data_IF_037932594333
#
_entry.id   IF_037932594333
#
_cell.length_a   1.000
_cell.length_b   1.000
_cell.length_c   1.000
_cell.angle_alpha   90.00
_cell.angle_beta   90.00
_cell.angle_gamma   90.00
#
_symmetry.space_group_name_H-M   'P 1'
#
loop_
_entity.id
_entity.type
_entity.pdbx_description
1 polymer ?
#
# COMPACT_ATOMS: atom_id res chain seq x y z
N UNK A 1 -8.77 10.21 44.78
CA UNK A 1 -7.26 9.66 44.29
C UNK A 1 -7.50 8.79 43.15
N UNK A 2 -8.53 7.88 43.08
CA UNK A 2 -9.02 7.39 42.30
C UNK A 2 -9.25 7.56 41.18
N UNK A 3 -10.55 8.65 41.10
CA UNK A 3 -10.96 9.30 39.78
C UNK A 3 -9.24 10.36 39.28
N UNK A 4 -8.36 10.51 40.05
CA UNK A 4 -7.51 11.35 39.46
C UNK A 4 -6.14 10.35 38.63
N UNK A 5 -6.24 8.88 39.04
CA UNK A 5 -5.54 8.02 38.48
C UNK A 5 -5.57 7.32 37.44
N UNK A 6 -7.14 7.60 37.35
CA UNK A 6 -8.34 7.14 35.90
C UNK A 6 -8.01 8.05 34.72
N UNK A 7 -8.56 9.31 35.30
CA UNK A 7 -8.33 9.92 34.39
C UNK A 7 -6.91 10.73 33.67
N UNK A 8 -5.55 10.34 34.76
CA UNK A 8 -4.18 10.30 34.00
C UNK A 8 -3.91 9.12 33.35
N UNK A 9 -4.31 8.04 33.65
CA UNK A 9 -4.03 6.62 32.74
C UNK A 9 -4.92 7.23 31.29
N UNK A 10 -6.03 7.85 31.39
CA UNK A 10 -6.87 7.32 30.11
C UNK A 10 -6.22 9.17 29.01
N UNK A 11 -5.52 10.03 29.64
CA UNK A 11 -4.49 11.01 28.69
C UNK A 11 -3.17 10.47 28.37
N UNK A 12 -2.61 9.74 28.81
CA UNK A 12 -1.67 9.64 28.39
C UNK A 12 -1.78 7.94 27.61
N UNK A 13 -3.12 7.34 27.50
CA UNK A 13 -3.64 6.60 26.66
C UNK A 13 -3.73 6.87 25.01
N UNK A 14 -4.25 8.34 25.63
CA UNK A 14 -4.62 8.96 24.17
C UNK A 14 -3.19 9.60 23.48
N UNK A 15 -2.66 9.92 24.55
CA UNK A 15 -1.22 10.63 23.78
C UNK A 15 -0.59 9.68 23.40
N UNK A 16 -0.31 8.50 23.83
CA UNK A 16 0.07 7.35 22.78
C UNK A 16 -0.60 6.94 21.89
N UNK A 17 -1.50 6.94 21.71
CA UNK A 17 -2.82 6.93 20.76
C UNK A 17 -2.61 7.90 19.52
N UNK A 18 -2.16 9.18 20.18
CA UNK A 18 -2.03 10.25 18.91
C UNK A 18 -0.78 9.96 18.40
N UNK A 19 0.30 9.60 19.31
CA UNK A 19 2.02 9.40 18.28
C UNK A 19 1.84 8.32 17.77
N UNK A 20 1.88 7.13 17.92
CA UNK A 20 1.80 6.38 17.20
C UNK A 20 0.84 5.73 16.36
N UNK A 21 -0.38 6.33 15.90
CA UNK A 21 -1.74 5.49 15.57
C UNK A 21 -2.33 7.07 14.53
N UNK A 22 -2.41 8.07 15.31
CA UNK A 22 -3.69 9.30 14.83
C UNK A 22 -2.19 10.49 14.12
N UNK A 23 -1.62 10.87 14.54
CA UNK A 23 -0.73 11.51 13.59
C UNK A 23 0.23 10.96 12.75
N UNK A 24 0.46 9.64 12.14
CA UNK A 24 0.82 8.98 11.26
C UNK A 24 -0.22 8.73 9.88
N UNK A 25 -1.48 8.06 10.60
CA UNK A 25 -2.37 8.73 9.54
C UNK A 25 -2.81 9.79 9.16
N UNK A 26 -2.70 11.03 9.56
CA UNK A 26 -2.97 12.29 9.72
C UNK A 26 -2.20 12.67 8.06
N UNK A 27 -0.75 12.88 8.33
CA UNK A 27 -0.08 12.16 7.52
C UNK A 27 -0.37 12.34 5.78
N UNK A 28 -0.65 10.42 6.39
CA UNK A 28 -0.79 9.74 5.08
C UNK A 28 -2.39 10.01 4.18
N UNK A 29 -2.87 10.32 4.91
CA UNK A 29 -4.57 10.85 4.35
C UNK A 29 -4.15 12.53 3.60
N UNK A 30 -4.00 13.14 4.24
CA UNK A 30 -2.63 14.88 3.93
C UNK A 30 -2.47 14.48 2.40
N UNK A 31 -1.13 13.72 2.24
CA UNK A 31 -0.98 13.07 1.16
C UNK A 31 -1.47 12.24 0.04
N UNK A 32 -2.46 11.57 0.73
CA UNK A 32 -3.17 11.34 -0.54
C UNK A 32 -4.30 12.04 -1.34
N UNK A 33 -5.22 12.99 -0.80
CA UNK A 33 -5.38 14.04 -0.75
C UNK A 33 -5.09 14.63 -1.79
N UNK A 34 -3.94 15.27 -1.28
CA UNK A 34 -3.21 16.42 -2.25
C UNK A 34 -2.80 15.61 -3.21
N UNK A 35 -2.60 14.46 -3.80
CA UNK A 35 -2.37 13.76 -5.00
C UNK A 35 -3.33 13.28 -5.76
N UNK A 36 -4.31 13.89 -5.62
CA UNK A 36 -5.90 13.35 -6.20
C UNK A 36 -5.67 14.06 -7.10
N UNK A 37 -6.00 13.54 -8.45
CA UNK A 37 -6.55 14.51 -9.62
C UNK A 37 -7.75 15.48 -8.96
N UNK A 38 -8.81 15.05 -7.91
CA UNK A 38 -9.66 15.75 -7.59
C UNK A 38 -9.66 16.81 -6.51
N UNK A 39 -8.11 17.17 -6.17
CA UNK A 39 -7.54 18.00 -5.00
C UNK A 39 -8.21 19.75 -5.17
N UNK A 40 -8.92 19.84 -6.12
CA UNK A 40 -10.03 21.17 -5.92
C UNK A 40 -11.54 20.49 -5.06
N UNK A 41 -11.72 19.29 -5.24
CA UNK A 41 -13.37 19.20 -4.55
C UNK A 41 -12.47 18.68 -3.43
N UNK A 42 -11.78 17.84 -2.73
CA UNK A 42 -10.67 17.43 -1.67
C UNK A 42 -10.03 18.84 -0.86
N UNK A 43 -10.18 20.25 -1.36
CA UNK A 43 -9.22 21.00 -0.48
C UNK A 43 -9.96 21.09 0.83
N UNK A 44 -10.87 21.41 0.82
CA UNK A 44 -11.24 22.00 2.56
C UNK A 44 -11.04 20.74 3.47
N UNK A 45 -11.15 19.49 3.01
CA UNK A 45 -10.59 18.25 3.56
C UNK A 45 -9.33 18.20 3.58
N UNK A 46 -8.22 18.53 2.75
CA UNK A 46 -6.81 18.89 2.96
C UNK A 46 -6.58 20.17 3.73
N UNK A 47 -7.27 20.93 4.09
CA UNK A 47 -7.15 22.21 4.99
C UNK A 47 -7.58 21.73 6.54
N UNK A 48 -8.50 21.09 6.69
CA UNK A 48 -8.85 20.39 7.70
C UNK A 48 -8.28 19.28 8.32
N UNK A 49 -7.18 18.50 7.56
CA UNK A 49 -6.40 17.62 7.96
C UNK A 49 -5.17 18.35 8.14
N UNK A 50 -4.71 19.32 7.38
CA UNK A 50 -3.83 19.79 7.64
C UNK A 50 -3.44 20.54 9.29
N UNK A 51 -4.88 21.27 9.28
CA UNK A 51 -4.67 21.74 10.80
C UNK A 51 -4.78 20.67 11.41
N UNK A 52 -5.72 19.42 11.48
CA UNK A 52 -5.84 18.88 12.70
C UNK A 52 -4.07 18.06 12.88
N UNK A 53 -3.33 17.58 11.59
CA UNK A 53 -1.97 17.57 12.01
C UNK A 53 -0.86 18.66 12.50
N UNK A 54 -1.14 20.04 12.33
CA UNK A 54 -0.25 20.86 12.50
C UNK A 54 -0.58 21.11 14.40
N UNK A 55 -1.90 20.55 14.73
CA UNK A 55 -2.05 21.00 16.00
C UNK A 55 -1.86 19.52 16.75
N UNK A 56 -1.91 18.45 16.16
CA UNK A 56 -1.49 16.97 16.83
C UNK A 56 0.15 17.29 17.51
N UNK A 57 1.18 18.00 16.01
CA UNK A 57 2.53 18.51 16.13
C UNK A 57 2.62 19.21 17.56
N UNK A 58 1.44 20.38 17.65
CA UNK A 58 1.81 21.19 18.61
C UNK A 58 1.46 20.67 20.18
N UNK A 59 0.59 19.43 20.26
CA UNK A 59 0.23 18.83 21.32
C UNK A 59 1.34 17.76 21.44
N UNK A 60 1.98 17.19 20.77
CA UNK A 60 3.48 16.57 20.84
C UNK A 60 4.48 17.23 21.36
N UNK A 61 4.96 18.24 20.51
CA UNK A 61 5.80 19.56 21.00
C UNK A 61 5.75 20.29 22.89
N UNK A 62 4.12 20.40 22.75
CA UNK A 62 4.05 20.45 24.30
C UNK A 62 4.58 19.64 25.58
N UNK A 63 4.49 18.44 24.80
CA UNK A 63 4.60 17.18 25.97
C UNK A 63 6.05 17.04 25.53
N UNK A 64 7.27 17.02 24.63
CA UNK A 64 8.32 17.31 24.44
C UNK A 64 8.75 18.30 25.30
N UNK A 65 8.53 19.23 25.30
CA UNK A 65 8.65 20.91 26.13
C UNK A 65 8.53 20.40 27.51
N UNK A 66 7.81 19.65 28.44
CA UNK A 66 7.47 19.69 29.73
C UNK A 66 8.49 18.37 30.18
N UNK A 67 9.58 17.81 29.27
CA UNK A 67 10.53 16.81 29.62
C UNK A 67 11.70 17.59 29.85
N UNK A 68 11.74 18.70 29.04
CA UNK A 68 13.39 19.70 29.02
C UNK A 68 13.07 20.37 30.66
N UNK A 69 12.18 20.88 31.10
CA UNK A 69 12.10 21.41 32.39
C UNK A 69 12.89 20.43 33.70
N UNK A 70 12.93 18.98 33.46
CA UNK A 70 13.39 18.30 35.09
C UNK A 70 14.33 16.94 34.52
N UNK A 71 15.42 17.41 33.80
CA UNK A 71 16.30 16.30 34.22
C UNK A 71 16.39 15.70 35.00
N UNK A 72 16.24 14.43 36.17
CA UNK A 72 16.51 13.81 36.39
C UNK A 72 16.63 11.80 35.81
N UNK A 73 17.99 11.57 35.30
CA UNK A 73 18.36 10.48 34.68
C UNK A 73 17.87 9.29 34.93
N UNK A 74 16.92 8.89 34.41
CA UNK A 74 16.94 7.51 34.80
C UNK A 74 17.25 6.58 33.21
N UNK A 75 18.12 5.73 32.98
CA UNK A 75 18.13 5.45 31.85
C UNK A 75 17.69 3.95 31.62
N UNK A 76 16.82 3.78 30.42
CA UNK A 76 15.98 3.21 30.02
C UNK A 76 15.35 2.55 28.75
N UNK A 77 16.28 1.89 27.98
CA UNK A 77 16.44 1.12 26.92
C UNK A 77 14.64 0.49 26.16
N UNK A 78 13.95 1.47 26.10
CA UNK A 78 12.15 0.87 25.27
C UNK A 78 11.65 2.18 24.47
N UNK A 79 11.69 1.81 23.54
CA UNK A 79 10.56 3.44 22.79
C UNK A 79 9.72 3.17 23.25
N UNK A 80 8.81 2.27 24.14
CA UNK A 80 7.58 2.73 25.22
C UNK A 80 7.75 3.15 26.63
N UNK A 81 9.44 3.61 26.84
CA UNK A 81 8.98 4.31 27.94
C UNK A 81 9.03 5.60 28.51
N UNK A 82 8.83 6.56 27.37
CA UNK A 82 8.76 8.02 26.58
C UNK A 82 7.96 8.87 27.23
N UNK A 83 6.11 7.87 27.46
CA UNK A 83 4.96 8.66 27.25
C UNK A 83 5.37 8.11 29.37
N UNK A 84 5.69 7.42 30.10
CA UNK A 84 5.39 7.22 31.50
C UNK A 84 6.08 8.22 32.04
N UNK A 85 6.89 9.16 31.81
CA UNK A 85 7.49 10.67 32.26
C UNK A 85 6.64 11.47 32.00
N UNK A 86 5.43 11.29 31.24
CA UNK A 86 4.88 12.91 30.89
C UNK A 86 4.23 12.85 32.46
N UNK A 87 3.99 14.64 33.13
CA UNK A 87 3.20 15.11 33.88
C UNK A 87 2.46 15.71 33.38
N UNK A 88 1.37 15.72 33.92
CA UNK A 88 0.37 16.30 33.62
C UNK A 88 0.22 17.74 34.01
N UNK A 89 -0.71 18.73 33.32
CA UNK A 89 -0.37 19.69 33.64
C UNK A 89 -1.67 19.78 35.34
N UNK A 90 -1.26 20.52 36.11
CA UNK A 90 -1.24 20.81 37.54
C UNK A 90 -2.91 21.07 37.53
N UNK A 91 -3.28 22.40 36.51
CA UNK A 91 -4.59 22.93 36.45
C UNK A 91 -5.22 22.42 35.53
N UNK A 92 -6.48 22.18 36.90
CA UNK A 92 -7.95 21.24 36.14
C UNK A 92 -8.59 21.49 34.58
N UNK A 93 -8.20 23.19 34.28
CA UNK A 93 -8.81 24.11 32.85
C UNK A 93 -7.80 23.53 31.79
N UNK A 94 -6.75 23.35 31.66
CA UNK A 94 -5.54 22.96 31.03
C UNK A 94 -5.48 21.30 30.84
N UNK A 95 -5.82 21.03 31.68
CA UNK A 95 -6.23 19.43 31.41
C UNK A 95 -7.37 19.00 30.70
N UNK A 96 -8.47 19.66 30.78
CA UNK A 96 -9.84 19.77 30.28
C UNK A 96 -9.47 20.11 28.53
N UNK A 97 -8.58 21.38 28.83
CA UNK A 97 -8.77 21.69 27.45
C UNK A 97 -7.86 20.44 26.39
N UNK A 98 -6.59 20.05 26.98
CA UNK A 98 -5.96 19.15 26.57
C UNK A 98 -6.90 17.76 25.86
N UNK A 99 -7.75 16.85 26.91
CA UNK A 99 -8.92 16.24 26.39
C UNK A 99 -9.50 16.80 25.21
N UNK A 100 -10.18 17.50 25.48
CA UNK A 100 -11.02 18.36 24.49
C UNK A 100 -9.77 18.22 22.99
N UNK A 101 -8.99 18.92 22.91
CA UNK A 101 -7.70 18.53 21.39
C UNK A 101 -8.02 17.48 21.51
N UNK A 102 -7.67 16.59 22.31
CA UNK A 102 -7.55 15.05 21.87
C UNK A 102 -8.52 14.17 21.44
N UNK A 103 -9.69 14.53 21.65
CA UNK A 103 -11.25 14.07 21.12
C UNK A 103 -11.23 14.20 20.18
N UNK A 104 -11.28 16.07 20.30
CA UNK A 104 -11.76 16.54 18.69
C UNK A 104 -10.25 16.06 17.18
N UNK A 105 -9.73 15.56 18.15
CA UNK A 105 -8.28 15.34 16.61
C UNK A 105 -8.91 13.46 16.59
N UNK A 106 -9.27 12.87 17.44
CA UNK A 106 -9.36 11.22 17.23
C UNK A 106 -11.21 11.98 16.84
N UNK A 107 -11.85 12.61 16.80
CA UNK A 107 -13.45 13.03 15.51
C UNK A 107 -12.40 12.79 14.00
N UNK A 108 -11.62 14.25 13.74
CA UNK A 108 -11.70 14.38 12.80
C UNK A 108 -10.77 13.35 12.23
N UNK A 109 -9.59 12.28 12.89
CA UNK A 109 -9.27 10.88 12.54
C UNK A 109 -10.05 10.13 12.12
N UNK A 110 -11.16 9.65 12.78
CA UNK A 110 -12.50 8.74 12.75
C UNK A 110 -13.35 9.49 11.49
N UNK A 111 -13.64 11.11 11.13
CA UNK A 111 -14.07 11.30 10.05
C UNK A 111 -13.52 10.89 8.78
N UNK A 112 -12.12 11.28 9.33
CA UNK A 112 -11.43 11.08 7.74
C UNK A 112 -11.02 9.31 7.24
N UNK A 113 -11.44 8.82 9.00
CA UNK A 113 -11.25 7.47 8.42
C UNK A 113 -12.49 6.92 7.72
N UNK A 114 -13.57 7.34 8.51
CA UNK A 114 -14.61 6.88 7.84
C UNK A 114 -15.12 7.43 6.67
N UNK A 115 -14.34 8.28 5.81
CA UNK A 115 -13.91 8.78 4.42
C UNK A 115 -12.75 7.58 4.11
N UNK A 116 -11.98 7.05 4.79
CA UNK A 116 -10.80 6.44 4.23
C UNK A 116 -11.37 4.92 3.96
N UNK A 117 -12.61 4.63 4.98
CA UNK A 117 -13.04 3.46 5.41
C UNK A 117 -14.03 3.30 4.52
N UNK A 118 -14.78 4.11 4.02
CA UNK A 118 -14.92 4.59 2.63
C UNK A 118 -14.26 4.01 1.49
N UNK A 119 -13.35 4.40 1.39
CA UNK A 119 -12.23 4.16 -0.05
C UNK A 119 -11.58 3.10 0.68
N UNK A 120 -12.16 2.46 2.01
CA UNK A 120 -11.39 0.74 2.28
C UNK A 120 -10.51 0.42 1.62
N UNK A 121 -9.24 1.17 1.78
CA UNK A 121 -7.97 0.95 2.32
C UNK A 121 -7.52 -0.11 3.65
N UNK A 122 -6.70 -1.00 3.50
CA UNK A 122 -6.98 -1.49 5.02
C UNK A 122 -5.99 -0.83 5.96
N UNK A 123 -7.38 -0.87 6.83
CA UNK A 123 -7.11 -0.76 8.45
C UNK A 123 -6.42 -1.72 9.56
N UNK A 124 -5.06 -0.95 9.33
CA UNK A 124 -4.03 -1.55 10.65
C UNK A 124 -4.74 -2.90 11.48
N UNK A 125 -3.79 -3.99 10.06
CA UNK A 125 -3.14 -5.34 11.35
C UNK A 125 -1.69 -4.71 11.64
N UNK A 126 -1.65 -4.88 12.72
CA UNK A 126 -0.46 -4.68 13.17
C UNK A 126 1.05 -4.01 12.26
N UNK A 127 1.41 -3.03 12.63
CA UNK A 127 2.45 -2.70 11.59
C UNK A 127 3.96 -3.74 11.58
N UNK A 128 3.89 -5.02 12.13
CA UNK A 128 4.43 -6.29 12.07
C UNK A 128 4.14 -7.46 11.64
N UNK A 129 3.23 -7.25 10.83
CA UNK A 129 2.91 -8.45 9.70
C UNK A 129 2.78 -8.12 8.70
N UNK A 130 4.27 -7.62 8.02
CA UNK A 130 4.39 -7.62 6.54
C UNK A 130 3.67 -8.73 5.86
N UNK A 131 2.64 -8.72 4.75
CA UNK A 131 1.54 -9.31 3.79
C UNK A 131 2.84 -9.83 2.74
N UNK A 132 3.43 -10.61 2.84
CA UNK A 132 4.40 -11.33 1.45
C UNK A 132 2.98 -10.91 0.65
N UNK A 133 3.17 -10.62 -0.58
CA UNK A 133 2.19 -10.58 -1.85
C UNK A 133 3.05 -12.27 -2.78
N UNK A 134 2.41 -12.88 -3.31
CA UNK A 134 2.22 -14.38 -4.19
C UNK A 134 1.92 -13.83 -5.17
N UNK A 135 3.17 -14.21 -6.23
CA UNK A 135 3.04 -14.60 -7.58
C UNK A 135 1.81 -14.30 -8.56
N UNK A 136 0.48 -14.54 -7.99
CA UNK A 136 -0.81 -15.08 -8.53
C UNK A 136 -1.98 -13.90 -8.01
N UNK A 137 -2.69 -13.57 -8.87
CA UNK A 137 -3.66 -12.58 -8.42
C UNK A 137 -4.97 -13.68 -8.00
N UNK A 138 -5.71 -12.47 -6.38
CA UNK A 138 -5.98 -13.22 -5.79
C UNK A 138 -7.88 -13.64 -5.98
N UNK A 139 -7.54 -12.85 -7.10
CA UNK A 139 -8.91 -12.73 -8.01
C UNK A 139 -9.03 -12.49 -9.90
N UNK A 140 -10.02 -12.21 -10.66
CA UNK A 140 -10.08 -12.01 -12.00
C UNK A 140 -9.82 -10.51 -12.00
N UNK A 141 -9.00 -10.41 -12.78
CA UNK A 141 -8.00 -9.14 -13.22
C UNK A 141 -9.16 -8.50 -14.03
N UNK A 142 -9.86 -7.20 -13.95
CA UNK A 142 -10.24 -7.14 -15.25
C UNK A 142 -10.00 -5.53 -15.74
N UNK A 143 -9.80 -5.31 -16.70
CA UNK A 143 -9.38 -4.10 -17.85
C UNK A 143 -7.87 -3.68 -17.65
N UNK A 144 -7.17 -4.52 -17.11
CA UNK A 144 -5.74 -4.74 -17.51
C UNK A 144 -5.35 -5.66 -18.56
N UNK A 145 -5.84 -6.77 -19.83
CA UNK A 145 -5.37 -7.06 -20.85
C UNK A 145 -4.01 -5.75 -22.29
N UNK A 146 -4.65 -5.36 -21.82
CA UNK A 146 -3.86 -4.80 -22.47
C UNK A 146 -2.50 -3.61 -21.97
N UNK A 147 -2.29 -3.22 -21.03
CA UNK A 147 -1.75 -3.02 -19.84
C UNK A 147 -0.41 -4.46 -19.46
N UNK A 148 -1.06 -5.76 -19.89
CA UNK A 148 -0.10 -6.78 -19.68
C UNK A 148 0.32 -7.41 -20.54
N UNK A 149 -0.34 -7.13 -21.86
CA UNK A 149 0.67 -7.78 -23.48
C UNK A 149 1.41 -5.98 -23.63
N UNK A 150 1.48 -5.53 -23.42
CA UNK A 150 2.37 -4.13 -23.53
C UNK A 150 3.47 -4.70 -22.33
N UNK A 151 3.11 -5.07 -21.45
CA UNK A 151 4.82 -5.71 -20.51
C UNK A 151 5.06 -6.72 -20.83
N UNK A 152 4.59 -7.19 -21.40
CA UNK A 152 4.91 -8.68 -22.05
C UNK A 152 5.90 -8.70 -23.26
N UNK A 153 5.35 -7.64 -23.93
CA UNK A 153 5.82 -7.55 -24.67
C UNK A 153 7.55 -6.76 -24.57
N UNK A 154 7.82 -6.18 -23.52
CA UNK A 154 8.61 -5.14 -23.46
C UNK A 154 9.62 -6.32 -22.67
N UNK A 155 8.79 -7.63 -21.90
CA UNK A 155 9.79 -8.48 -21.37
C UNK A 155 10.35 -9.76 -21.89
N UNK A 156 9.93 -9.68 -23.75
CA UNK A 156 10.50 -10.18 -24.68
C UNK A 156 11.32 -9.73 -25.78
N UNK A 157 11.45 -8.40 -25.48
CA UNK A 157 12.33 -7.30 -26.75
C UNK A 157 13.46 -7.96 -26.28
N UNK A 158 13.95 -8.07 -27.22
CA UNK A 158 15.53 -8.54 -27.26
C UNK A 158 16.38 -7.36 -27.22
N UNK A 159 16.91 -7.04 -26.31
CA UNK A 159 18.37 -5.98 -26.67
C UNK A 159 19.27 -6.27 -27.19
N UNK A 160 19.47 -5.23 -28.72
CA UNK A 160 20.41 -5.34 -29.61
C UNK A 160 21.75 -5.82 -29.12
N UNK A 161 22.36 -6.71 -29.85
CA UNK A 161 23.45 -7.07 -29.18
C UNK A 161 24.34 -6.07 -29.89
N UNK A 162 24.72 -4.91 -29.20
CA UNK A 162 25.72 -3.96 -29.89
C UNK A 162 25.51 -2.36 -29.44
N UNK A 163 24.01 -2.09 -28.10
CA UNK A 163 23.65 -1.09 -27.65
C UNK A 163 24.47 -0.84 -26.60
N UNK A 164 25.75 0.32 -26.53
CA UNK A 164 26.36 0.11 -25.45
C UNK A 164 26.35 1.10 -24.33
N UNK A 165 25.04 0.75 -23.63
CA UNK A 165 24.95 1.31 -22.60
C UNK A 165 24.43 0.48 -20.86
N UNK A 166 24.17 -0.54 -21.39
CA UNK A 166 24.19 -1.73 -20.69
C UNK A 166 24.96 -2.64 -20.38
N UNK A 167 26.46 -3.07 -20.07
CA UNK A 167 26.96 -4.38 -20.33
C UNK A 167 26.55 -5.75 -19.02
N UNK A 168 25.23 -5.63 -18.85
CA UNK A 168 24.59 -6.61 -18.33
C UNK A 168 23.43 -7.26 -19.16
N UNK A 169 23.51 -8.84 -18.58
CA UNK A 169 22.51 -10.01 -18.95
C UNK A 169 21.20 -9.57 -18.79
N UNK A 170 20.91 -8.63 -18.25
CA UNK A 170 19.27 -8.03 -17.87
C UNK A 170 18.83 -6.64 -18.62
N UNK A 171 17.71 -6.03 -18.29
CA UNK A 171 16.81 -5.39 -18.41
C UNK A 171 16.10 -5.22 -17.14
N UNK A 172 15.51 -3.60 -17.23
CA UNK A 172 14.51 -3.32 -16.16
C UNK A 172 13.27 -2.76 -16.66
N UNK A 173 12.30 -2.92 -16.49
CA UNK A 173 11.02 -2.72 -16.18
C UNK A 173 10.21 -1.84 -15.28
N UNK A 174 9.87 -0.89 -15.21
CA UNK A 174 8.92 -0.27 -13.39
C UNK A 174 7.91 0.23 -14.03
N UNK A 175 7.10 -0.36 -13.29
CA UNK A 175 5.67 -0.23 -13.08
C UNK A 175 5.87 0.85 -11.98
N UNK A 176 4.97 2.32 -12.08
CA UNK A 176 5.04 3.28 -10.44
C UNK A 176 3.42 3.44 -10.91
N UNK A 177 2.83 4.58 -9.70
CA UNK A 177 1.65 4.21 -9.13
C UNK A 177 0.96 4.78 -8.37
N UNK A 178 -0.44 5.47 -7.80
CA UNK A 178 -0.27 5.70 -6.26
C UNK A 178 -0.67 4.28 -5.53
N UNK A 179 -0.76 4.17 -4.59
CA UNK A 179 -1.33 3.01 -3.38
C UNK A 179 -2.91 2.76 -4.22
N UNK A 180 -3.32 1.60 -4.01
CA UNK A 180 -4.42 1.29 -4.53
C UNK A 180 -4.66 1.12 -6.36
N UNK A 181 -3.84 1.45 -6.85
CA UNK A 181 -3.82 1.56 -8.28
C UNK A 181 -4.08 -0.06 -8.96
N UNK A 182 -3.70 -0.84 -8.39
CA UNK A 182 -3.60 -2.46 -8.94
C UNK A 182 -2.13 -3.16 -9.83
N UNK A 183 -0.90 -1.84 -9.27
CA UNK A 183 0.43 -2.16 -9.47
C UNK A 183 0.90 -3.86 -9.52
N UNK A 184 0.76 -4.28 -8.21
CA UNK A 184 0.65 -5.57 -7.79
C UNK A 184 0.06 -6.74 -8.84
N UNK A 185 -1.27 -6.41 -8.51
CA UNK A 185 -1.89 -7.25 -9.43
C UNK A 185 -1.77 -7.03 -10.74
N UNK A 186 -1.25 -6.08 -11.51
CA UNK A 186 -1.11 -5.77 -12.78
C UNK A 186 0.20 -7.00 -12.71
N UNK A 187 1.17 -6.71 -12.18
CA UNK A 187 2.36 -7.90 -11.97
C UNK A 187 2.34 -8.89 -11.84
N UNK A 188 1.44 -9.47 -10.68
CA UNK A 188 0.73 -10.63 -10.92
C UNK A 188 0.44 -11.71 -12.15
N UNK A 189 -0.40 -10.20 -12.49
CA UNK A 189 -1.39 -10.74 -14.12
C UNK A 189 -0.48 -11.32 -14.72
N UNK A 190 0.92 -10.50 -15.15
CA UNK A 190 1.48 -10.91 -16.24
C UNK A 190 2.66 -11.99 -15.94
N UNK A 191 3.06 -12.09 -14.43
CA UNK A 191 3.49 -13.63 -14.25
C UNK A 191 2.88 -14.69 -14.36
N UNK A 192 1.76 -14.93 -14.22
CA UNK A 192 0.88 -15.73 -14.34
C UNK A 192 0.70 -16.23 -15.44
N UNK A 193 0.62 -15.23 -16.77
CA UNK A 193 0.42 -14.66 -17.96
C UNK A 193 2.15 -15.84 -18.66
N UNK A 194 3.49 -15.26 -18.37
CA UNK A 194 4.37 -15.71 -18.40
C UNK A 194 4.39 -17.22 -18.58
N UNK A 195 3.85 -17.66 -16.80
CA UNK A 195 3.93 -19.02 -16.06
C UNK A 195 2.80 -20.08 -16.91
N UNK A 196 2.12 -19.38 -17.60
CA UNK A 196 0.78 -20.65 -18.40
C UNK A 196 1.12 -20.43 -19.93
N UNK A 197 2.27 -19.86 -20.69
CA UNK A 197 2.16 -19.73 -22.05
C UNK A 197 3.05 -21.03 -22.21
N UNK A 198 2.87 -21.89 -23.04
CA UNK A 198 3.13 -23.02 -24.11
C UNK A 198 4.59 -23.24 -23.97
N UNK A 199 5.27 -22.16 -24.96
CA UNK A 199 6.37 -21.75 -25.12
C UNK A 199 7.06 -20.87 -23.69
N UNK A 200 7.81 -21.71 -23.15
CA UNK A 200 8.21 -20.82 -21.78
C UNK A 200 9.81 -19.53 -22.23
N UNK A 201 9.68 -18.79 -22.55
CA UNK A 201 10.93 -17.43 -22.74
C UNK A 201 11.69 -17.47 -21.15
N UNK A 202 10.75 -17.56 -20.30
CA UNK A 202 11.99 -17.71 -18.85
C UNK A 202 12.05 -18.55 -18.30
N UNK A 203 13.38 -19.45 -17.61
CA UNK A 203 13.89 -20.64 -16.85
C UNK A 203 13.09 -20.26 -15.57
N UNK A 204 13.15 -19.31 -14.72
CA UNK A 204 12.75 -18.72 -14.09
C UNK A 204 12.10 -17.90 -13.74
N UNK A 205 10.93 -17.55 -12.92
CA UNK A 205 10.48 -16.71 -12.84
C UNK A 205 9.86 -16.55 -11.20
N UNK A 206 10.83 -15.46 -10.52
CA UNK A 206 10.94 -15.11 -9.02
C UNK A 206 10.49 -14.30 -8.80
N UNK A 207 9.15 -14.09 -7.68
CA UNK A 207 8.39 -13.44 -6.93
C UNK A 207 9.31 -12.32 -5.61
N UNK A 208 9.44 -11.38 -5.43
CA UNK A 208 9.98 -10.91 -4.37
C UNK A 208 9.47 -9.74 -3.74
N UNK A 209 9.04 -9.45 -2.74
CA UNK A 209 8.28 -8.58 -2.03
C UNK A 209 9.02 -7.55 -1.64
N UNK A 210 9.30 -6.23 -1.82
CA UNK A 210 10.38 -5.25 -0.84
C UNK A 210 9.99 -4.95 0.07
N UNK A 211 10.33 -5.29 1.66
CA UNK A 211 9.74 -4.95 2.77
C UNK A 211 10.48 -3.37 3.08
N UNK A 212 10.39 -2.54 3.80
CA UNK A 212 10.93 -1.36 4.54
C UNK A 212 12.08 -1.92 5.41
N UNK A 213 12.43 -3.07 6.10
CA UNK A 213 13.82 -3.95 6.19
C UNK A 213 14.06 -4.71 5.65
N UNK A 214 14.32 -4.36 4.43
CA UNK A 214 14.51 -5.20 3.17
C UNK A 214 16.32 -5.10 3.31
N UNK A 215 16.96 -6.92 3.32
CA UNK A 215 18.50 -6.94 3.20
C UNK A 215 18.61 -7.77 1.75
N UNK A 216 19.87 -6.83 1.33
CA UNK A 216 20.29 -7.94 -0.21
C UNK A 216 20.60 -9.22 0.38
N UNK A 217 20.72 -9.78 1.76
CA UNK A 217 21.07 -11.26 2.21
C UNK A 217 19.29 -11.78 1.98
N UNK A 218 18.23 -11.18 2.70
CA UNK A 218 16.95 -11.44 2.16
C UNK A 218 16.43 -11.85 0.79
N UNK A 219 16.65 -10.87 -0.01
CA UNK A 219 16.76 -11.34 -1.63
C UNK A 219 17.33 -12.63 -1.91
N UNK A 220 18.35 -12.85 -1.93
CA UNK A 220 19.36 -13.77 -2.12
C UNK A 220 19.41 -15.03 -1.62
N UNK A 221 18.42 -14.79 -0.39
CA UNK A 221 18.14 -16.70 0.07
C UNK A 221 16.57 -16.60 -0.64
N UNK A 222 15.97 -15.54 -0.59
CA UNK A 222 14.82 -15.90 -2.10
C UNK A 222 14.49 -16.21 -2.70
N UNK A 223 15.69 -15.77 -3.92
CA UNK A 223 16.15 -15.77 -5.33
C UNK A 223 16.64 -17.54 -5.03
N UNK A 224 17.56 -18.17 -3.72
CA UNK A 224 17.95 -19.14 -3.84
C UNK A 224 16.65 -20.13 -3.60
N UNK A 225 16.19 -20.08 -2.77
CA UNK A 225 14.68 -20.87 -2.62
C UNK A 225 14.04 -21.49 -4.29
N UNK A 226 14.18 -20.60 -4.79
CA UNK A 226 13.26 -20.64 -6.18
C UNK A 226 14.31 -21.22 -7.09
N UNK A 227 15.67 -20.94 -7.45
CA UNK A 227 17.10 -21.39 -8.08
C UNK A 227 17.18 -22.85 -7.49
N UNK A 228 17.15 -23.03 -6.39
CA UNK A 228 18.02 -24.36 -5.96
C UNK A 228 16.42 -25.21 -6.04
N UNK A 229 15.50 -25.08 -5.31
CA UNK A 229 13.79 -25.92 -4.85
C UNK A 229 14.68 -26.48 -3.38
N UNK A 230 15.24 -25.60 -2.79
CA UNK A 230 16.02 -26.15 -1.09
C UNK A 230 15.94 -24.91 -0.46
N UNK A 231 16.26 -24.90 0.67
CA UNK A 231 16.31 -24.23 1.82
C UNK A 231 17.69 -23.31 1.72
N UNK A 232 17.44 -22.24 1.72
CA UNK A 232 18.68 -21.54 1.80
C UNK A 232 19.69 -21.72 2.96
N UNK A 233 21.45 -22.43 2.95
CA UNK A 233 21.81 -22.48 4.16
C UNK A 233 22.48 -20.92 4.34
N UNK A 234 23.07 -21.15 5.97
CA UNK A 234 23.13 -20.15 6.48
C UNK A 234 24.44 -19.29 6.32
N UNK A 235 24.70 -18.91 5.19
CA UNK A 235 26.12 -18.30 4.26
C UNK A 235 26.55 -17.41 5.58
N UNK A 236 28.16 -17.32 5.80
CA UNK A 236 28.60 -16.20 6.33
C UNK A 236 29.21 -15.22 5.95
N UNK A 237 29.25 -15.24 4.80
CA UNK A 237 29.77 -14.25 3.83
C UNK A 237 28.86 -13.63 2.87
N UNK A 238 28.55 -12.63 2.27
CA UNK A 238 27.58 -12.42 0.81
C UNK A 238 28.20 -13.09 -0.21
N UNK A 239 29.67 -12.70 -0.62
CA UNK A 239 30.37 -13.47 -1.41
C UNK A 239 29.65 -14.94 -1.55
N UNK A 240 29.79 -15.80 -0.76
CA UNK A 240 29.73 -17.11 -0.47
C UNK A 240 28.00 -17.27 -1.46
N UNK A 241 26.88 -17.10 -0.84
CA UNK A 241 25.81 -16.93 -1.81
C UNK A 241 25.62 -16.71 -3.04
N UNK A 242 26.25 -15.25 -3.26
CA UNK A 242 26.44 -14.70 -5.05
C UNK A 242 27.03 -15.61 -5.34
N UNK A 243 28.19 -16.06 -5.40
CA UNK A 243 29.29 -17.39 -6.01
C UNK A 243 28.52 -18.38 -6.54
N UNK A 244 27.48 -18.90 -5.56
CA UNK A 244 26.68 -20.21 -5.99
C UNK A 244 25.67 -19.60 -6.28
N UNK A 245 24.74 -18.41 -6.52
CA UNK A 245 23.57 -17.77 -6.92
C UNK A 245 24.03 -17.87 -8.55
N UNK A 246 24.76 -17.02 -8.80
CA UNK A 246 25.52 -16.83 -9.68
C UNK A 246 25.83 -18.08 -10.93
N UNK A 247 26.90 -19.04 -10.35
CA UNK A 247 26.89 -20.46 -11.02
C UNK A 247 25.10 -21.28 -11.36
N UNK A 248 24.85 -21.02 -10.20
CA UNK A 248 23.03 -21.49 -10.53
C UNK A 248 22.64 -21.02 -11.69
N UNK A 249 22.45 -19.71 -11.79
CA UNK A 249 21.91 -18.57 -12.62
C UNK A 249 22.13 -18.67 -14.13
N UNK A 250 23.53 -19.24 -13.79
CA UNK A 250 23.93 -18.72 -15.50
C UNK A 250 23.44 -19.71 -16.75
N UNK A 251 23.48 -19.14 -17.65
CA UNK A 251 23.07 -19.81 -18.90
C UNK A 251 21.09 -19.91 -18.94
N UNK A 252 20.87 -19.15 -17.27
CA UNK A 252 19.17 -19.17 -17.32
C UNK A 252 18.46 -17.62 -17.88
N UNK A 253 17.64 -18.09 -18.49
CA UNK A 253 16.99 -16.57 -18.26
C UNK A 253 15.72 -16.57 -17.35
N UNK A 254 16.01 -15.58 -16.59
CA UNK A 254 15.79 -14.83 -15.24
C UNK A 254 14.69 -13.63 -15.31
N UNK A 255 12.78 -14.03 -15.05
CA UNK A 255 12.13 -12.89 -14.39
C UNK A 255 12.30 -12.76 -13.41
N UNK A 256 12.79 -11.57 -12.80
CA UNK A 256 12.85 -11.18 -11.11
C UNK A 256 11.53 -10.24 -11.01
N UNK A 257 10.61 -10.04 -10.10
CA UNK A 257 9.65 -9.19 -9.77
C UNK A 257 9.76 -8.78 -8.39
N UNK A 258 10.22 -7.38 -8.32
CA UNK A 258 10.39 -6.83 -7.38
C UNK A 258 9.07 -5.85 -6.93
N UNK A 259 8.44 -6.65 -6.02
CA UNK A 259 6.98 -6.23 -5.66
C UNK A 259 7.13 -5.08 -4.55
N UNK A 260 6.67 -3.78 -4.42
CA UNK A 260 6.78 -2.40 -3.96
C UNK A 260 8.06 -2.43 -3.21
N UNK A 261 8.60 -2.17 -4.38
CA UNK A 261 10.12 -1.51 -4.08
C UNK A 261 10.05 -0.11 -3.37
N UNK A 262 10.86 0.01 -2.72
CA UNK A 262 11.10 1.05 -2.19
C UNK A 262 12.57 2.15 -2.20
N UNK A 263 12.39 3.34 -2.19
CA UNK A 263 13.89 3.80 -1.87
C UNK A 263 14.09 4.59 -0.80
N UNK A 264 15.00 4.99 0.51
CA UNK A 264 14.88 5.91 1.22
C UNK A 264 16.62 6.34 1.37
N UNK A 265 16.89 6.91 1.93
CA UNK A 265 18.27 7.35 2.62
C UNK A 265 19.59 6.78 2.85
N UNK A 266 18.83 5.41 3.23
CA UNK A 266 19.04 4.53 3.72
C UNK A 266 19.69 3.52 3.21
N UNK A 267 18.91 3.22 1.91
CA UNK A 267 19.39 2.29 0.76
C UNK A 267 20.03 3.21 -0.95
N UNK A 268 21.29 3.01 -0.68
CA UNK A 268 22.66 3.41 -1.70
C UNK A 268 22.00 3.10 -2.90
N UNK A 269 22.10 3.89 -3.96
CA UNK A 269 22.60 3.83 -5.13
C UNK A 269 22.93 2.10 -5.64
N UNK A 270 24.47 2.64 -4.71
CA UNK A 270 25.54 1.10 -5.11
C UNK A 270 24.70 -0.22 -4.19
N UNK A 271 24.06 0.00 -3.21
CA UNK A 271 22.77 -1.20 -2.82
C UNK A 271 21.72 -1.57 -3.86
N UNK A 272 21.60 -1.27 -4.23
CA UNK A 272 20.31 -1.50 -5.82
C UNK A 272 21.15 -1.75 -6.68
N UNK A 273 22.48 -1.62 -7.35
CA UNK A 273 23.23 -2.22 -8.22
C UNK A 273 23.78 -3.90 -7.69
N UNK A 274 24.33 -3.81 -6.20
CA UNK A 274 24.57 -5.08 -5.48
C UNK A 274 23.13 -5.94 -5.74
N UNK A 275 22.16 -5.72 -5.52
CA UNK A 275 21.37 -6.50 -5.67
C UNK A 275 20.93 -7.42 -6.33
N UNK A 276 21.33 -7.18 -7.69
CA UNK A 276 21.28 -7.30 -9.17
C UNK A 276 22.58 -8.62 -9.60
N UNK A 277 23.50 -8.75 -8.38
CA UNK A 277 24.82 -9.01 -8.96
C UNK A 277 24.44 -10.39 -9.21
N UNK A 278 24.27 -11.48 -8.68
CA UNK A 278 23.83 -12.48 -8.95
C UNK A 278 23.23 -12.69 -10.60
N UNK A 279 22.28 -11.85 -10.97
CA UNK A 279 21.92 -12.15 -12.33
C UNK A 279 22.81 -11.45 -13.49
N UNK A 280 23.75 -10.92 -12.80
CA UNK A 280 24.63 -10.80 -14.22
C UNK A 280 25.73 -11.65 -15.39
N UNK A 281 25.19 -13.09 -14.37
CA UNK A 281 25.61 -14.60 -15.14
C UNK A 281 24.42 -14.93 -15.87
N UNK A 282 23.56 -14.54 -15.45
CA UNK A 282 22.05 -15.19 -16.30
C UNK A 282 22.56 -14.90 -18.01
N UNK A 283 21.50 -15.84 -18.32
CA UNK A 283 21.21 -15.64 -20.05
C UNK A 283 21.16 -14.13 -20.48
N UNK A 284 21.16 -13.52 -21.56
CA UNK A 284 21.05 -12.75 -22.08
C UNK A 284 19.15 -12.47 -21.97
N UNK A 285 18.77 -11.39 -21.96
CA UNK A 285 17.21 -11.22 -22.03
C UNK A 285 16.44 -11.25 -20.59
N UNK A 286 16.88 -11.69 -19.42
CA UNK A 286 16.99 -11.94 -18.60
C UNK A 286 16.23 -10.23 -18.35
N UNK A 287 15.13 -10.18 -16.85
CA UNK A 287 14.62 -8.90 -17.08
C UNK A 287 14.45 -8.51 -15.37
N UNK A 288 13.89 -7.55 -14.85
CA UNK A 288 13.87 -7.51 -13.71
C UNK A 288 12.47 -6.62 -14.22
N UNK A 289 11.24 -7.00 -13.31
CA UNK A 289 10.21 -6.21 -12.97
C UNK A 289 10.43 -5.55 -11.69
N UNK A 290 10.24 -4.20 -11.75
CA UNK A 290 9.71 -3.42 -10.47
C UNK A 290 8.36 -2.61 -10.17
N UNK A 291 7.35 -2.62 -8.77
CA UNK A 291 6.69 -2.35 -8.64
C UNK A 291 6.77 -0.99 -7.74
N UNK A 292 6.02 -0.06 -7.71
CA UNK A 292 6.89 1.22 -6.58
C UNK A 292 5.47 2.02 -7.10
N UNK A 293 6.04 3.19 -5.93
CA UNK A 293 4.74 4.15 -5.44
C UNK A 293 5.19 5.34 -6.34
N UNK A 294 6.28 5.41 -6.76
CA UNK A 294 7.43 7.11 -7.11
C UNK A 294 8.41 6.44 -8.06
N UNK A 295 8.36 6.96 -9.72
CA UNK A 295 8.68 6.92 -10.94
C UNK A 295 10.09 7.03 -10.14
N UNK A 296 10.59 7.73 -9.64
CA UNK A 296 11.82 8.12 -9.70
C UNK A 296 12.67 6.72 -9.10
N UNK A 297 12.19 6.39 -7.66
CA UNK A 297 12.04 4.69 -7.40
C UNK A 297 12.59 3.85 -8.35
N UNK A 298 11.46 3.35 -9.84
CA UNK A 298 11.89 2.56 -10.43
C UNK A 298 13.07 3.13 -11.41
N UNK A 299 13.15 4.33 -11.63
CA UNK A 299 14.82 4.54 -12.63
C UNK A 299 16.05 4.97 -11.35
N UNK A 300 15.85 4.59 -10.10
CA UNK A 300 16.70 4.64 -9.03
C UNK A 300 17.00 2.88 -9.56
N UNK A 301 15.84 1.91 -9.66
CA UNK A 301 16.70 0.09 -9.66
C UNK A 301 16.97 -0.09 -11.51
N UNK A 302 16.78 0.97 -12.54
CA UNK A 302 17.72 0.94 -13.75
C UNK A 302 16.67 1.24 -14.58
N UNK A 303 15.23 1.00 -14.15
CA UNK A 303 14.03 1.70 -15.57
C UNK A 303 14.22 2.75 -16.16
N UNK A 304 14.31 2.26 -17.38
CA UNK A 304 15.11 3.51 -18.31
C UNK A 304 13.65 4.97 -18.57
N UNK A 305 12.52 3.35 -18.83
CA UNK A 305 11.02 4.40 -19.16
C UNK A 305 10.15 3.41 -18.36
N UNK A 306 10.29 3.99 -17.03
CA UNK A 306 8.67 3.74 -16.43
C UNK A 306 7.46 4.10 -16.44
N UNK A 307 6.96 2.83 -16.67
CA UNK A 307 5.07 2.73 -17.03
C UNK A 307 4.44 2.70 -16.02
N UNK A 308 3.69 4.50 -16.35
CA UNK A 308 2.65 4.63 -15.23
C UNK A 308 1.33 3.93 -14.99
N UNK A 309 0.51 3.64 -13.89
CA UNK A 309 -0.72 2.67 -14.07
C UNK A 309 -1.34 3.95 -14.58
N UNK A 310 -2.05 3.50 -15.52
CA UNK A 310 -3.24 4.06 -16.28
C UNK A 310 -4.36 3.91 -15.48
N UNK A 311 -5.29 5.08 -15.60
CA UNK A 311 -6.74 4.32 -15.01
C UNK A 311 -7.55 3.66 -15.52
N UNK A 312 -8.13 2.84 -15.26
CA UNK A 312 -9.37 2.03 -15.90
C UNK A 312 -10.16 3.03 -16.73
N UNK A 313 -10.74 2.39 -17.54
CA UNK A 313 -11.23 3.21 -18.64
C UNK A 313 -13.07 3.04 -18.17
N UNK A 314 -13.87 3.83 -18.09
CA UNK A 314 -15.18 3.80 -17.11
C UNK A 314 -15.80 2.62 -17.22
N UNK A 315 -15.87 1.58 -18.60
CA UNK A 315 -16.77 0.59 -18.88
C UNK A 315 -16.06 -0.42 -17.96
N UNK A 316 -14.94 -0.97 -18.10
CA UNK A 316 -13.93 -1.67 -17.48
C UNK A 316 -13.94 -1.57 -15.73
N UNK A 317 -13.84 0.14 -15.39
CA UNK A 317 -13.76 -0.07 -13.91
C UNK A 317 -15.59 -0.34 -12.94
N UNK A 318 -16.17 0.00 -14.13
CA UNK A 318 -17.85 -0.34 -13.68
C UNK A 318 -17.77 -1.94 -13.99
N UNK A 319 -17.07 -2.58 -14.67
CA UNK A 319 -17.30 -4.19 -14.92
C UNK A 319 -16.23 -4.44 -13.44
N UNK A 320 -15.57 -4.13 -13.69
CA UNK A 320 -14.71 -4.51 -12.36
C UNK A 320 -15.86 -4.33 -10.79
N UNK A 321 -16.23 -3.09 -10.56
CA UNK A 321 -17.41 -3.15 -10.01
C UNK A 321 -17.94 -4.02 -9.49
N UNK A 322 -18.72 -3.92 -11.08
CA UNK A 322 -20.26 -5.17 -10.78
C UNK A 322 -20.11 -6.36 -10.56
N UNK A 323 -18.81 -6.69 -10.69
CA UNK A 323 -18.02 -7.83 -10.72
C UNK A 323 -18.19 -8.97 -9.01
N UNK A 324 -17.54 -7.52 -8.65
CA UNK A 324 -17.32 -7.84 -7.04
C UNK A 324 -18.35 -7.38 -6.28
N UNK A 325 -19.76 -6.48 -7.05
CA UNK A 325 -20.81 -6.08 -6.16
C UNK A 325 -22.02 -7.03 -6.10
N UNK A 326 -22.06 -7.70 -7.61
CA UNK A 326 -23.29 -8.38 -7.97
C UNK A 326 -22.84 -9.70 -6.85
N UNK A 327 -21.72 -10.53 -7.36
CA UNK A 327 -21.14 -11.73 -6.66
C UNK A 327 -22.39 -12.64 -7.29
N UNK A 328 -22.84 -13.57 -6.11
CA UNK A 328 -23.86 -14.43 -6.38
C UNK A 328 -25.32 -14.19 -7.10
N UNK A 329 -25.28 -12.50 -6.74
CA UNK A 329 -26.62 -12.23 -6.94
C UNK A 329 -27.42 -12.34 -8.42
N UNK A 330 -26.49 -12.57 -9.34
CA UNK A 330 -27.06 -13.18 -10.49
C UNK A 330 -27.68 -14.65 -10.71
N UNK A 331 -28.46 -14.98 -9.31
CA UNK A 331 -29.39 -15.64 -9.29
C UNK A 331 -30.59 -14.99 -8.73
N UNK A 332 -31.19 -13.62 -8.27
CA UNK A 332 -32.07 -12.69 -8.12
C UNK A 332 -32.72 -12.38 -8.96
N UNK A 333 -33.96 -11.91 -8.82
CA UNK A 333 -35.26 -11.69 -9.91
C UNK A 333 -34.59 -10.89 -10.97
N UNK A 334 -34.45 -10.84 -12.04
CA UNK A 334 -34.20 -10.03 -13.28
C UNK A 334 -34.13 -8.46 -13.00
N UNK A 335 -35.35 -8.08 -12.69
CA UNK A 335 -35.52 -6.90 -12.36
C UNK A 335 -34.74 -6.07 -10.63
N UNK A 336 -34.51 -7.27 -10.24
CA UNK A 336 -33.50 -6.78 -8.86
C UNK A 336 -32.52 -6.42 -9.33
N UNK A 337 -32.00 -7.14 -10.37
CA UNK A 337 -30.47 -7.03 -10.66
C UNK A 337 -30.17 -5.96 -11.91
N UNK A 338 -31.69 -5.31 -12.61
CA UNK A 338 -31.32 -4.24 -13.40
C UNK A 338 -31.25 -3.05 -12.41
N UNK A 339 -32.23 -2.90 -11.30
CA UNK A 339 -32.15 -2.16 -10.88
C UNK A 339 -30.66 -1.37 -9.77
N UNK A 340 -30.26 -2.56 -9.14
CA UNK A 340 -28.41 -2.95 -8.43
C UNK A 340 -27.32 -2.67 -9.77
N UNK A 341 -27.47 -2.71 -10.91
CA UNK A 341 -26.63 -2.08 -12.09
C UNK A 341 -26.87 -0.26 -12.71
N UNK A 342 -28.48 -0.15 -12.10
CA UNK A 342 -28.65 0.95 -12.44
C UNK A 342 -27.84 2.22 -11.30
N UNK A 343 -28.08 1.65 -10.39
CA UNK A 343 -27.57 2.48 -8.65
C UNK A 343 -26.04 2.05 -8.51
N UNK A 344 -25.39 1.09 -9.12
CA UNK A 344 -24.01 0.49 -8.98
C UNK A 344 -22.85 1.45 -9.89
N UNK A 345 -23.66 1.90 -11.12
CA UNK A 345 -23.11 3.02 -11.87
C UNK A 345 -23.12 4.13 -11.57
N UNK A 346 -24.20 4.54 -11.03
CA UNK A 346 -24.18 6.02 -10.21
C UNK A 346 -22.93 5.86 -9.39
N UNK A 347 -22.91 4.91 -8.38
CA UNK A 347 -22.00 4.87 -7.18
C UNK A 347 -20.43 4.38 -7.74
N UNK A 348 -20.21 3.72 -8.93
CA UNK A 348 -18.95 3.36 -9.50
C UNK A 348 -18.25 4.90 -9.90
N UNK A 349 -19.29 5.60 -10.81
CA UNK A 349 -18.96 7.34 -11.51
C UNK A 349 -18.61 7.91 -10.06
N UNK A 350 -18.18 7.74 -8.92
CA UNK A 350 -18.23 9.16 -7.96
C UNK A 350 -16.70 7.66 -7.25
N UNK A 351 -16.20 6.96 -8.02
CA UNK A 351 -15.34 6.09 -7.04
C UNK A 351 -13.81 6.46 -7.74
N UNK A 352 -13.73 7.26 -8.12
CA UNK A 352 -12.70 8.00 -8.89
C UNK A 352 -11.74 7.14 -9.10
N UNK A 353 -12.43 6.16 -10.00
CA UNK A 353 -11.69 4.90 -10.84
C UNK A 353 -10.32 4.60 -10.11
N UNK A 354 -10.27 4.20 -8.66
CA UNK A 354 -9.15 3.49 -8.01
C UNK A 354 -9.77 2.02 -7.86
N UNK A 355 -9.15 1.08 -8.16
CA UNK A 355 -9.55 -0.16 -8.09
C UNK A 355 -9.71 -0.87 -6.55
N UNK A 356 -9.01 -0.13 -5.93
CA UNK A 356 -8.94 -0.59 -4.48
C UNK A 356 -10.19 -0.52 -3.86
N UNK A 357 -11.07 0.68 -4.00
CA UNK A 357 -11.90 1.62 -3.56
C UNK A 357 -13.06 1.04 -3.89
N UNK A 358 -13.25 0.96 -5.58
CA UNK A 358 -14.38 0.28 -5.73
C UNK A 358 -14.62 -1.27 -5.31
N UNK A 359 -13.11 -2.10 -5.37
CA UNK A 359 -13.45 -3.70 -4.89
C UNK A 359 -14.06 -3.83 -4.17
N UNK A 360 -14.01 -2.70 -2.90
CA UNK A 360 -14.05 -2.88 -1.35
C UNK A 360 -15.43 -2.33 -0.98
N UNK A 361 -16.14 -1.26 -1.87
CA UNK A 361 -17.18 -1.14 -1.63
C UNK A 361 -18.08 -1.84 -2.61
N UNK A 362 -17.54 -2.24 -3.24
CA UNK A 362 -18.55 -3.41 -3.84
C UNK A 362 -18.47 -4.48 -3.25
N UNK A 363 -17.72 -5.30 -2.33
CA UNK A 363 -17.99 -6.45 -1.38
C UNK A 363 -18.46 -5.77 -0.31
N UNK A 364 -18.55 -4.74 0.49
CA UNK A 364 -19.79 -4.58 1.03
C UNK A 364 -21.13 -4.77 0.71
N UNK A 365 -21.37 -3.80 -0.32
CA UNK A 365 -22.67 -3.71 -0.97
C UNK A 365 -23.13 -5.25 -1.61
N UNK A 366 -22.17 -6.56 -2.12
CA UNK A 366 -22.32 -7.02 -1.96
C UNK A 366 -22.95 -8.28 -0.86
N UNK A 367 -22.57 -7.95 0.49
CA UNK A 367 -23.65 -8.63 1.71
C UNK A 367 -24.70 -8.42 1.24
N UNK A 368 -25.08 -7.17 1.16
CA UNK A 368 -26.45 -6.75 0.81
C UNK A 368 -26.84 -6.63 -0.38
N UNK A 369 -27.30 -7.33 -1.35
CA UNK A 369 -27.77 -7.15 -2.67
C UNK A 369 -29.08 -6.46 -2.81
N UNK A 370 -29.52 -5.82 -2.16
CA UNK A 370 -30.91 -4.49 -1.34
C UNK A 370 -30.59 -3.58 -2.24
N UNK A 371 -31.64 -3.37 -2.89
CA UNK A 371 -31.63 -1.58 -4.04
C UNK A 371 -31.74 -0.36 -3.12
N UNK A 372 -32.78 -0.64 -1.91
CA UNK A 372 -32.62 0.10 -0.85
C UNK A 372 -31.75 0.52 -0.35
N UNK A 373 -30.63 -0.31 0.37
CA UNK A 373 -29.46 -0.29 0.54
C UNK A 373 -28.47 0.54 0.01
N UNK A 374 -28.60 0.01 -1.26
CA UNK A 374 -27.64 0.55 -2.46
C UNK A 374 -27.61 2.29 -2.68
N UNK A 375 -29.40 1.84 -2.46
CA UNK A 375 -29.60 3.72 -2.96
C UNK A 375 -29.16 4.39 -1.48
N UNK A 376 -29.14 4.19 -0.22
CA UNK A 376 -28.74 4.52 0.82
C UNK A 376 -27.72 5.21 0.82
N UNK A 377 -26.41 3.98 -0.14
CA UNK A 377 -24.96 4.16 -0.08
C UNK A 377 -25.03 5.51 -0.75
N UNK A 378 -25.40 5.53 -2.00
CA UNK A 378 -25.34 6.43 -2.82
C UNK A 378 -25.67 7.59 -2.45
N UNK A 379 -26.77 8.01 -1.90
CA UNK A 379 -27.56 9.05 -1.24
C UNK A 379 -25.88 9.68 -0.05
N UNK A 380 -25.28 8.92 0.74
CA UNK A 380 -24.13 8.85 1.64
C UNK A 380 -23.33 9.69 0.80
N UNK A 381 -22.92 9.20 -0.67
CA UNK A 381 -21.79 9.62 -1.32
C UNK A 381 -22.38 10.86 -1.84
N UNK A 382 -23.31 11.15 -2.47
CA UNK A 382 -23.92 12.75 -2.96
C UNK A 382 -24.18 13.81 -1.77
N UNK A 383 -24.58 13.17 -0.48
CA UNK A 383 -24.69 14.11 0.90
C UNK A 383 -23.71 14.63 0.94
N UNK A 384 -22.16 13.68 0.80
CA UNK A 384 -20.92 14.04 1.94
C UNK A 384 -21.08 13.89 3.45
N UNK A 385 -22.19 13.46 3.58
CA UNK A 385 -22.96 13.21 5.15
C UNK A 385 -22.36 11.44 5.43
N UNK A 386 -21.54 11.11 6.15
CA UNK A 386 -21.82 9.52 6.75
C UNK A 386 -21.90 9.87 8.42
N UNK A 387 -23.26 9.85 8.47
CA UNK A 387 -23.74 9.66 9.87
C UNK A 387 -24.03 8.40 9.69
N UNK A 388 -23.22 7.24 11.09
CA UNK A 388 -23.95 6.34 10.91
C UNK A 388 -24.79 5.73 11.38
N UNK A 389 -25.42 4.73 11.04
CA UNK A 389 -26.56 3.63 11.86
C UNK A 389 -27.01 4.37 13.47
N UNK A 390 -27.62 4.76 12.88
CA UNK A 390 -29.28 4.74 14.55
C UNK A 390 -30.38 4.48 14.02
N UNK A 391 -30.65 3.34 14.57
CA UNK A 391 -32.01 2.93 14.11
C UNK A 391 -32.25 1.35 13.39
N UNK A 392 -32.00 0.21 13.73
CA UNK A 392 -32.32 -1.06 13.70
C UNK A 392 -32.67 -1.41 15.25
N UNK A 393 -33.95 -0.91 15.66
CA UNK A 393 -34.64 -1.20 16.56
C UNK A 393 -35.80 -1.99 16.05
N UNK A 394 -35.79 -3.36 15.75
CA UNK A 394 -36.73 -4.14 16.03
C UNK A 394 -36.33 -5.72 15.98
#
# INVERSE_FOLDING_TARGET
MLSQFQSRKQVLEKLENLQIILHPKLLILIEAAQLSPQRHVLQPWIEKLKLASNEAEHVLASVESNKHENEEEVDSLSPYSDLLNFKLPKDSSEKKNLMKRLENLEEIVNEAMTFVGLLNLPSSRNPKQFRETISFPSSKVIGRDKDRDDIVKLLREDVPAGSSYTSYSYSVIGIWGPRGSGKTTLAQYVCEYEKNLQEKYFDLVIWAYFSPDFDIYDLWKKIWGFAFKEACPDFIYLEEIQSKLEEQLRGKRILLVLDNAWYDKRVSVLNVQQLFTPLRSAKGGSKILVTTRMEETAKRFGAMNPIPMRELDAEQFLSLFMYHALGYAHTCNNHVVETLMSIGKEIASMLCRLPLVATTMALELQIRPDPDFWLSMLDRLLNGSLDPLLHLED
#
